data_IF_446752397822
#
_entry.id   IF_446752397822
#
_cell.length_a   1.000
_cell.length_b   1.000
_cell.length_c   1.000
_cell.angle_alpha   90.00
_cell.angle_beta   90.00
_cell.angle_gamma   90.00
#
_symmetry.space_group_name_H-M   'P 1'
#
loop_
_entity.id
_entity.type
_entity.pdbx_description
1 polymer ?
#
# COMPACT_ATOMS: atom_id res chain seq x y z
N UNK A 1 -9.09 2.36 -8.55
CA UNK A 1 -7.58 2.15 -9.01
C UNK A 1 -7.28 1.82 -10.25
N UNK A 2 -7.98 -0.13 -10.82
CA UNK A 2 -7.39 0.00 -11.79
C UNK A 2 -7.76 1.28 -13.61
N UNK A 3 -8.93 2.18 -13.24
CA UNK A 3 -9.00 2.59 -14.26
C UNK A 3 -7.88 3.66 -14.28
N UNK A 4 -7.25 4.39 -12.68
CA UNK A 4 -6.31 5.19 -12.74
C UNK A 4 -4.94 4.74 -13.35
N UNK A 5 -4.92 4.01 -12.76
CA UNK A 5 -3.87 3.31 -13.82
C UNK A 5 -4.03 3.24 -15.45
N UNK A 6 -4.71 2.63 -15.86
CA UNK A 6 -5.19 2.29 -17.05
C UNK A 6 -4.72 4.29 -18.10
N UNK A 7 -5.53 5.47 -17.30
CA UNK A 7 -5.10 6.52 -18.05
C UNK A 7 -3.68 7.29 -17.92
N UNK A 8 -2.64 6.08 -17.75
CA UNK A 8 -1.59 6.45 -17.39
C UNK A 8 -0.66 6.08 -18.30
N UNK A 9 -1.22 5.34 -19.40
CA UNK A 9 -0.29 4.53 -20.65
C UNK A 9 1.02 5.83 -21.41
N UNK A 10 1.00 6.90 -20.89
CA UNK A 10 2.45 7.58 -21.61
C UNK A 10 3.11 7.97 -20.49
N UNK A 11 3.57 6.80 -19.53
CA UNK A 11 4.87 6.42 -19.13
C UNK A 11 5.23 4.86 -19.15
N UNK A 12 5.90 4.36 -20.66
CA UNK A 12 5.68 3.32 -19.84
C UNK A 12 7.16 3.33 -19.06
N UNK A 13 7.74 3.06 -18.32
CA UNK A 13 8.61 2.18 -17.19
C UNK A 13 9.16 1.86 -18.26
N UNK A 14 10.68 2.55 -18.81
CA UNK A 14 11.63 2.16 -19.81
C UNK A 14 11.65 0.27 -19.17
N UNK A 15 11.81 -0.66 -20.63
CA UNK A 15 12.06 -2.25 -20.57
C UNK A 15 13.39 -2.42 -19.46
N UNK A 16 13.14 -2.42 -18.41
CA UNK A 16 13.99 -2.61 -17.36
C UNK A 16 14.22 -4.44 -17.25
N UNK A 17 15.28 -5.01 -17.50
CA UNK A 17 15.40 -6.21 -17.29
C UNK A 17 15.70 -6.36 -15.62
N UNK A 18 14.57 -6.21 -14.40
CA UNK A 18 14.49 -6.88 -12.90
C UNK A 18 15.30 -8.23 -12.97
N UNK A 19 16.23 -8.12 -12.48
CA UNK A 19 16.47 -9.36 -11.46
C UNK A 19 15.34 -10.04 -11.39
N UNK A 20 14.53 -11.10 -11.28
CA UNK A 20 13.85 -12.22 -10.51
C UNK A 20 14.80 -12.56 -9.72
N UNK A 21 15.51 -12.38 -8.44
CA UNK A 21 15.92 -12.70 -7.22
C UNK A 21 15.50 -14.07 -6.96
N UNK A 22 14.03 -14.80 -6.66
CA UNK A 22 13.75 -15.64 -6.61
C UNK A 22 12.34 -16.54 -7.39
N UNK A 23 12.02 -17.47 -7.34
CA UNK A 23 10.89 -17.68 -7.86
C UNK A 23 9.90 -18.85 -6.92
N UNK A 24 10.79 -19.02 -5.75
CA UNK A 24 9.93 -19.78 -4.54
C UNK A 24 10.43 -18.89 -3.37
N UNK A 25 9.27 -19.10 -2.27
CA UNK A 25 9.07 -18.60 -1.16
C UNK A 25 9.02 -19.41 -0.11
N UNK A 26 9.54 -19.30 1.37
CA UNK A 26 8.99 -19.65 2.34
C UNK A 26 8.56 -19.81 3.22
N UNK A 27 7.73 -19.88 3.77
CA UNK A 27 6.86 -19.26 5.35
C UNK A 27 6.26 -17.95 5.03
N UNK A 28 5.83 -17.44 3.43
CA UNK A 28 5.90 -16.47 3.81
C UNK A 28 4.21 -15.57 3.90
N UNK A 29 3.90 -14.77 5.07
CA UNK A 29 2.53 -14.18 5.37
C UNK A 29 2.48 -13.19 4.13
N UNK A 30 0.76 -14.04 3.07
CA UNK A 30 0.69 -13.32 2.04
C UNK A 30 -0.83 -12.79 2.17
N UNK A 31 -1.12 -11.62 1.92
CA UNK A 31 -2.84 -11.42 1.78
C UNK A 31 -3.35 -12.11 1.08
N UNK A 32 -5.04 -12.41 1.16
CA UNK A 32 -5.59 -13.36 0.81
C UNK A 32 -6.17 -12.39 -1.09
N UNK A 33 -6.16 -11.61 -1.10
CA UNK A 33 -6.09 -11.13 -2.30
C UNK A 33 -5.37 -11.13 -3.75
N UNK A 34 -3.86 -10.84 -2.54
CA UNK A 34 -2.80 -10.86 -3.34
C UNK A 34 -2.19 -12.63 -3.62
N UNK A 35 -2.60 -13.47 -2.87
CA UNK A 35 -2.10 -14.71 -3.19
C UNK A 35 -3.57 -15.39 -3.99
N UNK A 36 -4.73 -15.08 -4.63
CA UNK A 36 -5.07 -15.52 -5.21
C UNK A 36 -4.77 -14.96 -6.88
N UNK A 37 -4.20 -13.75 -6.37
CA UNK A 37 -3.77 -13.28 -8.25
C UNK A 37 -2.62 -14.14 -8.42
N UNK A 38 -1.72 -14.39 -7.43
CA UNK A 38 -0.59 -15.19 -7.62
C UNK A 38 -1.47 -16.79 -8.62
N UNK A 39 -1.91 -17.39 -7.58
CA UNK A 39 -2.39 -18.82 -7.87
C UNK A 39 -2.85 -18.90 -9.69
N UNK A 40 -3.85 -17.50 -9.71
CA UNK A 40 -4.35 -17.15 -11.31
C UNK A 40 -3.22 -16.71 -12.06
N UNK A 41 -1.99 -17.17 -11.82
CA UNK A 41 -0.99 -16.64 -12.50
C UNK A 41 -0.34 -17.62 -12.42
N UNK A 42 -0.35 -18.78 -11.91
CA UNK A 42 0.53 -20.01 -11.86
C UNK A 42 1.03 -20.20 -10.61
N UNK A 43 1.21 -19.07 -9.59
CA UNK A 43 1.41 -20.21 -8.25
C UNK A 43 1.14 -20.99 -7.68
N UNK A 44 1.77 -22.20 -7.08
CA UNK A 44 1.79 -23.36 -6.84
C UNK A 44 1.76 -23.17 -4.86
N UNK A 45 0.80 -23.78 -4.27
CA UNK A 45 0.76 -23.90 -2.37
C UNK A 45 1.45 -25.18 -2.65
N UNK A 46 2.88 -25.51 -1.98
CA UNK A 46 3.02 -26.93 -1.21
C UNK A 46 3.07 -27.19 0.05
N UNK A 47 2.79 -25.83 0.64
CA UNK A 47 2.33 -26.03 2.18
C UNK A 47 1.94 -24.66 2.77
N UNK A 48 0.37 -25.36 3.45
CA UNK A 48 -0.07 -24.49 4.40
C UNK A 48 0.11 -24.00 5.85
N UNK A 49 0.87 -23.19 6.66
CA UNK A 49 1.01 -22.80 7.68
C UNK A 49 -0.53 -22.54 8.88
N UNK A 50 -0.66 -21.71 8.25
CA UNK A 50 -2.05 -21.09 9.24
C UNK A 50 -2.86 -20.33 8.72
N UNK A 51 -3.74 -19.53 8.74
CA UNK A 51 -4.93 -18.44 8.62
C UNK A 51 -5.08 -17.45 9.13
N UNK A 52 -4.72 -16.23 9.81
CA UNK A 52 -5.41 -15.04 10.10
C UNK A 52 -6.16 -14.47 9.18
N UNK A 53 -7.03 -14.57 10.29
CA UNK A 53 -8.71 -13.93 9.90
C UNK A 53 -8.44 -12.39 10.07
N UNK A 54 -8.30 -11.46 9.09
CA UNK A 54 -8.51 -9.72 9.04
C UNK A 54 -9.80 -9.39 9.53
N UNK A 55 -10.00 -9.26 10.97
CA UNK A 55 -11.48 -8.44 11.10
C UNK A 55 -11.00 -6.82 10.51
N UNK A 56 -12.52 -6.39 9.83
CA UNK A 56 -12.51 -5.29 9.20
C UNK A 56 -12.87 -4.29 10.73
N UNK A 57 -11.97 -4.15 11.16
CA UNK A 57 -11.86 -2.54 11.87
C UNK A 57 -10.79 -1.10 11.33
N UNK A 58 -11.86 -0.41 11.36
CA UNK A 58 -11.15 1.34 10.64
C UNK A 58 -10.76 1.89 11.72
N UNK A 59 -9.84 1.46 12.85
CA UNK A 59 -9.11 1.92 13.99
C UNK A 59 -8.80 3.09 13.84
N UNK A 60 -7.90 3.43 12.38
CA UNK A 60 -8.07 4.44 11.87
C UNK A 60 -8.28 5.61 10.92
N UNK A 61 -9.92 5.45 11.03
CA UNK A 61 -10.66 5.95 10.59
C UNK A 61 -10.79 7.51 11.04
N UNK A 62 -10.64 8.20 12.07
CA UNK A 62 -10.57 9.36 12.42
C UNK A 62 -9.12 10.34 11.76
N UNK A 63 -8.05 8.94 11.79
CA UNK A 63 -6.94 9.76 11.23
C UNK A 63 -7.08 10.35 9.73
N UNK A 64 -7.33 9.35 9.32
CA UNK A 64 -7.84 9.07 7.51
C UNK A 64 -8.84 10.10 7.26
N UNK A 65 -9.57 10.42 8.49
CA UNK A 65 -10.48 11.23 7.80
C UNK A 65 -9.91 12.83 7.53
N UNK A 66 -9.17 13.10 9.31
CA UNK A 66 -9.00 14.40 9.29
C UNK A 66 -7.39 14.83 8.13
N UNK A 67 -6.70 13.67 8.07
CA UNK A 67 -5.47 13.70 6.59
C UNK A 67 -6.01 14.28 4.96
N UNK A 68 -7.44 13.08 5.21
CA UNK A 68 -7.79 13.17 3.49
C UNK A 68 -8.85 14.86 3.17
N UNK A 69 -9.18 15.81 4.63
CA UNK A 69 -9.98 16.43 4.48
C UNK A 69 -9.36 18.05 4.42
N UNK A 70 -8.54 17.75 5.10
CA UNK A 70 -6.94 18.69 5.03
C UNK A 70 -6.23 18.97 3.58
N UNK A 71 -6.14 17.84 2.99
CA UNK A 71 -5.44 17.77 1.51
C UNK A 71 -6.48 18.04 0.48
N UNK A 72 -8.06 17.75 0.66
CA UNK A 72 -9.30 18.36 -0.28
C UNK A 72 -9.51 19.93 0.12
N UNK A 73 -9.17 20.50 1.50
CA UNK A 73 -9.07 21.89 1.45
C UNK A 73 -7.79 22.43 0.74
N UNK A 74 -6.86 21.88 1.13
CA UNK A 74 -5.83 23.07 0.27
C UNK A 74 -5.79 22.57 -1.05
N UNK A 75 -7.05 21.23 -1.53
CA UNK A 75 -7.16 21.66 -2.93
C UNK A 75 -7.61 22.92 -3.36
N UNK A 76 -8.69 23.09 -2.39
CA UNK A 76 -9.53 24.24 -3.28
C UNK A 76 -9.12 25.69 -2.34
N UNK A 77 -8.23 25.62 -1.49
CA UNK A 77 -7.76 26.72 -1.27
C UNK A 77 -6.45 27.04 -0.80
N UNK A 78 -5.76 27.77 -1.81
CA UNK A 78 -4.16 27.98 -1.81
C UNK A 78 -3.55 28.52 -0.84
N UNK A 79 -4.23 28.95 -0.06
CA UNK A 79 -3.74 29.65 1.55
C UNK A 79 -3.33 28.57 2.55
N UNK A 80 -4.27 27.17 2.13
CA UNK A 80 -4.43 25.77 2.81
C UNK A 80 -2.90 25.00 2.30
N UNK A 81 -2.50 25.42 1.61
CA UNK A 81 -1.96 24.04 0.30
C UNK A 81 -0.65 24.09 0.91
N UNK A 82 0.15 24.46 2.36
CA UNK A 82 1.29 24.16 3.34
C UNK A 82 0.93 23.32 4.07
N UNK A 83 -0.77 23.37 4.67
CA UNK A 83 -0.87 22.39 5.72
C UNK A 83 -1.51 21.11 5.32
N UNK A 84 -2.15 21.12 3.91
CA UNK A 84 -2.42 19.65 3.07
C UNK A 84 -0.92 19.27 2.68
N UNK A 85 -0.11 19.74 2.42
CA UNK A 85 1.44 19.25 2.41
C UNK A 85 1.93 18.74 3.46
N UNK A 86 1.86 19.36 4.58
CA UNK A 86 2.13 18.81 5.87
C UNK A 86 1.86 17.42 6.69
N UNK A 87 -0.05 17.40 6.19
CA UNK A 87 -0.94 16.57 6.39
C UNK A 87 -1.02 15.33 5.36
N UNK A 88 -0.43 15.45 4.52
CA UNK A 88 0.00 14.13 3.14
C UNK A 88 0.71 13.38 4.00
N UNK A 89 2.48 14.44 4.13
CA UNK A 89 3.79 14.16 5.03
C UNK A 89 3.35 12.73 6.16
N UNK A 90 2.36 13.62 7.26
CA UNK A 90 2.00 12.80 8.44
C UNK A 90 1.06 11.73 8.06
N UNK A 91 0.47 11.69 6.91
CA UNK A 91 -0.35 10.60 6.71
C UNK A 91 0.42 9.60 6.23
N UNK A 92 1.50 9.81 5.31
CA UNK A 92 2.39 8.95 4.81
C UNK A 92 3.81 8.21 6.02
N UNK A 93 4.11 8.98 7.00
CA UNK A 93 5.11 9.20 7.76
C UNK A 93 4.27 7.76 9.06
N UNK A 94 3.07 8.00 9.12
CA UNK A 94 2.45 7.27 10.00
C UNK A 94 2.44 5.72 9.45
N UNK A 95 2.38 5.73 8.02
CA UNK A 95 1.88 4.03 7.55
C UNK A 95 3.51 3.76 7.53
N UNK A 96 4.76 4.28 7.17
CA UNK A 96 5.84 3.60 7.55
C UNK A 96 6.42 3.58 9.38
N UNK A 97 5.91 4.73 9.53
CA UNK A 97 6.20 4.03 11.10
C UNK A 97 5.25 2.88 11.82
N UNK A 98 4.46 1.93 11.42
CA UNK A 98 3.63 1.05 11.70
C UNK A 98 4.12 -0.08 11.50
N UNK A 99 5.11 -0.11 10.92
CA UNK A 99 5.72 -1.01 9.60
C UNK A 99 7.04 -1.77 10.37
N UNK A 100 7.55 -0.63 11.42
CA UNK A 100 8.63 -0.03 12.00
C UNK A 100 9.41 -1.73 12.60
N UNK A 101 10.12 -1.87 12.45
CA UNK A 101 10.92 -2.76 12.83
C UNK A 101 11.56 -2.74 14.73
N UNK A 102 10.60 -2.49 15.39
CA UNK A 102 10.89 -2.25 16.84
C UNK A 102 12.07 -2.51 17.82
N UNK A 103 12.56 -3.60 17.06
CA UNK A 103 13.99 -4.47 17.38
C UNK A 103 15.32 -3.53 17.17
N UNK A 104 14.94 -2.84 16.18
CA UNK A 104 16.19 -1.87 15.59
C UNK A 104 15.85 -0.39 16.31
N UNK A 105 15.26 0.15 16.76
CA UNK A 105 14.80 1.62 17.34
C UNK A 105 14.51 1.94 19.19
#
# INVERSE_FOLDING_TARGET
MFEYNEARKQSRAKTARKLIGSYFGEKILIYASLLKWYIAHGMEITKTYGFINANSHKAFAPFMKAVSNARREGDADKYKAMIAEMMKLVGNSAFGRSGMDMSKH
#
